data_IF_621151666134
#
_entry.id   IF_621151666134
#
_cell.length_a   1.000
_cell.length_b   1.000
_cell.length_c   1.000
_cell.angle_alpha   90.00
_cell.angle_beta   90.00
_cell.angle_gamma   90.00
#
_symmetry.space_group_name_H-M   'P 1'
#
loop_
_entity.id
_entity.type
_entity.pdbx_description
1 polymer ?
#
# COMPACT_ATOMS: atom_id res chain seq x y z
N UNK A 1 -11.88 4.85 -0.63
CA UNK A 1 -12.95 5.48 -0.43
C UNK A 1 -13.47 5.01 0.67
N UNK A 2 -13.19 5.60 2.04
CA UNK A 2 -14.18 5.10 3.18
C UNK A 2 -15.24 4.64 3.21
N UNK A 3 -15.28 3.34 3.64
CA UNK A 3 -14.25 2.92 4.88
C UNK A 3 -14.10 1.68 3.66
N UNK A 4 -12.43 1.80 4.25
CA UNK A 4 -11.97 0.20 3.64
C UNK A 4 -11.14 -0.42 4.28
N UNK A 5 -11.24 -1.68 4.59
CA UNK A 5 -10.47 -2.68 5.35
C UNK A 5 -10.13 -4.26 4.29
N UNK A 6 -9.65 -5.16 5.03
CA UNK A 6 -9.10 -5.98 4.34
C UNK A 6 -10.31 -6.88 3.56
N UNK A 7 -11.66 -6.61 4.16
CA UNK A 7 -12.90 -7.65 3.62
C UNK A 7 -13.68 -6.13 2.24
N UNK A 8 -13.18 -5.10 2.60
CA UNK A 8 -14.08 -3.53 1.49
C UNK A 8 -12.84 -3.03 0.65
N UNK A 9 -12.12 -3.47 -0.30
CA UNK A 9 -10.88 -2.67 -0.47
C UNK A 9 -11.08 -1.56 -1.64
N UNK A 10 -10.61 -0.35 -1.62
CA UNK A 10 -10.84 0.23 -2.49
C UNK A 10 -9.61 -0.88 -4.00
N UNK A 11 -9.67 0.51 -5.16
CA UNK A 11 -9.06 -0.76 -6.01
C UNK A 11 -7.79 0.32 -6.72
N UNK A 12 -6.33 -0.28 -6.90
CA UNK A 12 -5.37 0.35 -7.76
C UNK A 12 -5.25 -0.85 -8.83
N UNK A 13 -3.82 -0.59 -9.40
CA UNK A 13 -3.50 -1.08 -10.63
C UNK A 13 -1.79 -1.22 -11.15
N UNK A 14 -1.50 -2.09 -11.18
CA UNK A 14 -0.05 -1.62 -12.16
C UNK A 14 -0.33 -0.11 -13.33
N UNK A 15 0.62 0.98 -13.04
CA UNK A 15 0.53 1.88 -13.71
C UNK A 15 -0.25 2.89 -12.64
N UNK A 16 -1.45 3.10 -11.53
CA UNK A 16 -1.76 3.64 -11.31
C UNK A 16 -0.88 4.16 -10.00
N UNK A 17 -1.36 5.72 -9.45
CA UNK A 17 -1.17 6.29 -8.61
C UNK A 17 -2.82 6.29 -7.80
N UNK A 18 -2.40 6.19 -6.16
CA UNK A 18 -3.38 6.27 -5.09
C UNK A 18 -2.90 7.20 -4.32
N UNK A 19 -3.42 8.34 -3.96
CA UNK A 19 -3.93 9.37 -3.06
C UNK A 19 -4.69 8.89 -1.84
N UNK A 20 -4.32 8.58 -0.61
CA UNK A 20 -4.76 8.17 0.77
C UNK A 20 -4.76 8.92 2.01
N UNK A 21 -5.32 8.78 3.04
CA UNK A 21 -5.29 9.81 4.25
C UNK A 21 -5.77 8.87 5.31
N UNK A 22 -4.71 9.28 6.30
CA UNK A 22 -5.21 8.56 7.54
C UNK A 22 -5.69 9.70 8.57
N UNK A 23 -6.12 9.19 9.73
CA UNK A 23 -6.94 10.03 10.76
C UNK A 23 -6.11 9.26 12.23
N UNK A 24 -6.53 9.64 13.56
CA UNK A 24 -6.46 8.94 14.32
C UNK A 24 -7.36 8.19 14.78
N UNK A 25 -7.99 7.51 14.12
CA UNK A 25 -9.11 6.19 14.30
C UNK A 25 -8.51 5.11 12.93
N UNK A 26 -7.77 5.73 12.14
CA UNK A 26 -7.99 5.19 10.59
C UNK A 26 -6.28 5.28 10.61
N UNK A 27 -5.93 4.01 10.38
CA UNK A 27 -4.19 3.94 10.32
C UNK A 27 -3.77 2.90 9.52
N UNK A 28 -4.93 2.51 8.44
CA UNK A 28 -4.65 1.63 7.47
C UNK A 28 -5.76 1.42 6.17
N UNK A 29 -5.01 1.87 5.32
CA UNK A 29 -5.98 1.66 3.51
C UNK A 29 -5.62 0.24 2.89
N UNK A 30 -6.40 -0.07 2.31
CA UNK A 30 -6.96 -1.53 1.93
C UNK A 30 -6.69 -1.35 0.39
N UNK A 31 -6.04 -1.88 -0.54
CA UNK A 31 -6.29 -1.78 -2.17
C UNK A 31 -6.32 -3.20 -2.60
N UNK A 32 -7.35 -3.46 -3.61
CA UNK A 32 -7.30 -4.47 -4.69
C UNK A 32 -6.46 -4.39 -5.28
N UNK A 33 -5.09 -4.99 -5.72
CA UNK A 33 -4.29 -5.00 -6.99
C UNK A 33 -4.18 -5.71 -8.03
N UNK A 34 -4.59 -4.79 -9.07
CA UNK A 34 -4.68 -5.21 -10.72
C UNK A 34 -3.47 -5.70 -11.26
N UNK A 35 -2.85 -6.19 -11.08
CA UNK A 35 -1.63 -6.80 -11.99
C UNK A 35 -1.34 -6.13 -13.30
N UNK A 36 -2.10 -6.13 -14.05
CA UNK A 36 -2.56 -5.82 -16.10
C UNK A 36 -1.39 -6.65 -16.47
N UNK A 37 -1.13 -7.98 -16.17
CA UNK A 37 -0.04 -8.82 -16.42
C UNK A 37 1.70 -8.56 -16.57
N UNK A 38 1.57 -7.60 -15.77
CA UNK A 38 3.09 -7.20 -15.05
C UNK A 38 3.67 -7.87 -14.17
N UNK A 39 4.37 -8.84 -14.33
CA UNK A 39 5.08 -9.61 -12.94
C UNK A 39 6.40 -9.06 -12.43
N UNK A 40 7.05 -8.12 -12.87
CA UNK A 40 7.72 -7.05 -12.32
C UNK A 40 7.54 -5.65 -11.91
N UNK A 41 7.09 -5.47 -10.62
CA UNK A 41 6.73 -4.36 -10.35
C UNK A 41 7.70 -3.08 -9.11
N UNK A 42 7.31 -2.08 -8.92
CA UNK A 42 7.77 -0.96 -7.96
C UNK A 42 6.76 -0.69 -7.19
N UNK A 43 6.30 -1.32 -6.00
CA UNK A 43 5.86 -0.44 -4.71
C UNK A 43 6.42 1.07 -4.46
N UNK A 44 5.78 2.07 -4.26
CA UNK A 44 6.07 3.03 -3.45
C UNK A 44 5.16 3.97 -2.65
N UNK A 45 5.77 4.62 -1.96
CA UNK A 45 5.07 5.60 -1.15
C UNK A 45 5.63 6.96 -0.92
N UNK A 46 5.17 8.06 -1.34
CA UNK A 46 5.63 9.12 -1.60
C UNK A 46 4.46 10.10 -0.66
N UNK A 47 5.09 11.52 -0.59
CA UNK A 47 4.60 12.68 0.14
C UNK A 47 4.25 12.13 1.65
N UNK A 48 5.02 11.61 2.74
CA UNK A 48 4.78 10.96 3.57
C UNK A 48 5.08 12.32 4.79
N UNK A 49 4.23 12.50 5.08
CA UNK A 49 4.39 12.83 6.83
C UNK A 49 5.26 12.83 7.73
N UNK A 50 6.00 13.85 8.51
CA UNK A 50 7.12 13.72 9.18
C UNK A 50 6.51 12.86 10.01
N UNK A 51 7.01 11.91 11.22
CA UNK A 51 7.10 11.19 12.42
C UNK A 51 6.70 10.19 12.47
N UNK A 52 6.37 9.89 11.70
CA UNK A 52 5.59 7.97 11.91
C UNK A 52 6.52 6.88 10.78
N UNK A 53 6.53 5.78 10.82
CA UNK A 53 6.83 4.64 10.55
C UNK A 53 5.70 4.34 9.32
N UNK A 54 5.94 4.47 8.14
CA UNK A 54 4.97 4.27 6.73
C UNK A 54 5.31 2.88 6.31
N UNK A 55 4.48 1.72 6.08
CA UNK A 55 4.95 0.58 5.62
C UNK A 55 3.40 0.68 4.36
N UNK A 56 4.13 -0.06 3.71
CA UNK A 56 3.34 -0.50 2.52
C UNK A 56 3.40 -2.16 2.10
N UNK A 57 2.70 -3.07 1.68
CA UNK A 57 2.53 -5.05 1.72
C UNK A 57 2.04 -4.94 1.00
N UNK A 58 2.17 -5.85 0.14
CA UNK A 58 1.31 -6.65 -0.95
C UNK A 58 1.02 -7.99 -0.32
N UNK A 59 -0.07 -8.34 -0.45
CA UNK A 59 -0.48 -9.62 0.30
C UNK A 59 -1.01 -10.81 -1.01
N UNK A 60 -0.76 -11.72 -1.08
CA UNK A 60 -1.38 -12.64 -1.89
C UNK A 60 -2.85 -12.83 -1.27
N UNK A 61 -4.29 -12.64 -2.17
CA UNK A 61 -5.21 -13.16 -1.75
C UNK A 61 -5.88 -14.25 -1.59
N UNK A 62 -5.13 -14.61 -0.50
CA UNK A 62 -5.72 -15.96 -0.55
C UNK A 62 -5.65 -16.26 1.15
N UNK A 63 -6.20 -17.27 1.49
CA UNK A 63 -6.32 -17.20 3.12
C UNK A 63 -4.92 -17.69 4.14
N UNK A 64 -5.03 -16.63 5.05
CA UNK A 64 -3.75 -16.62 5.51
C UNK A 64 -2.96 -15.22 5.52
N UNK A 65 -3.60 -14.78 4.31
CA UNK A 65 -2.98 -13.80 3.18
C UNK A 65 -1.54 -13.42 2.79
N UNK A 66 -0.51 -14.73 2.96
CA UNK A 66 0.69 -14.93 2.35
C UNK A 66 1.56 -13.09 2.07
N UNK A 67 2.66 -12.55 2.91
CA UNK A 67 3.26 -11.99 2.33
C UNK A 67 3.96 -11.88 1.28
N UNK A 68 3.57 -11.12 0.18
CA UNK A 68 4.50 -11.10 -0.93
C UNK A 68 5.40 -10.17 -1.47
N UNK A 69 4.98 -9.50 -0.74
CA UNK A 69 6.00 -8.12 -1.02
C UNK A 69 5.95 -6.99 0.30
N UNK A 70 7.25 -6.12 0.56
CA UNK A 70 7.02 -5.34 2.25
C UNK A 70 7.76 -3.91 1.42
N UNK A 71 7.20 -3.09 1.68
CA UNK A 71 8.16 -1.66 2.00
C UNK A 71 7.70 -1.28 3.65
N UNK A 72 9.37 -2.24 4.62
CA UNK A 72 9.22 -2.60 5.89
C UNK A 72 10.42 -1.20 6.59
N UNK A 73 11.07 -0.41 5.51
CA UNK A 73 12.18 0.62 6.56
C UNK A 73 11.39 1.50 6.98
N UNK A 74 12.18 1.54 7.95
CA UNK A 74 11.54 2.97 8.84
C UNK A 74 11.33 4.01 8.40
N UNK A 75 10.90 5.52 8.78
CA UNK A 75 10.87 6.60 8.82
C UNK A 75 9.95 7.19 8.03
N UNK A 76 9.72 8.48 7.26
CA UNK A 76 9.13 8.94 6.57
C UNK A 76 9.51 9.62 5.16
N UNK A 77 10.50 8.82 5.10
CA UNK A 77 10.73 9.39 3.85
C UNK A 77 10.79 8.51 2.49
N UNK A 78 10.58 9.12 1.16
CA UNK A 78 9.78 8.47 0.11
C UNK A 78 10.93 7.34 -0.07
N UNK A 79 10.06 6.25 -0.17
CA UNK A 79 10.65 5.12 -0.18
C UNK A 79 10.19 3.79 -1.36
N UNK A 80 10.37 3.16 -1.56
CA UNK A 80 9.81 1.68 -2.78
C UNK A 80 11.21 0.77 -2.37
N UNK A 81 10.15 -0.75 -2.81
CA UNK A 81 10.17 -1.99 -3.12
C UNK A 81 9.98 -2.15 -4.48
N UNK A 82 11.36 -2.81 -5.12
CA UNK A 82 10.77 -3.57 -6.07
C UNK A 82 10.28 -5.12 -6.30
N UNK A 83 9.49 -5.30 -6.77
CA UNK A 83 8.70 -7.19 -6.09
C UNK A 83 8.43 -7.68 -7.24
N UNK A 84 8.96 -9.30 -7.46
CA UNK A 84 8.45 -9.75 -8.98
C UNK A 84 6.82 -11.12 -8.05
N UNK A 85 6.14 -10.58 -8.62
CA UNK A 85 4.60 -11.01 -8.50
C UNK A 85 4.35 -12.14 -9.77
N UNK A 86 3.67 -13.37 -8.89
CA UNK A 86 3.33 -14.24 -9.75
C UNK A 86 1.74 -14.23 -10.43
N UNK A 87 2.04 -14.03 -11.75
CA UNK A 87 0.72 -13.44 -12.30
C UNK A 87 -0.31 -14.29 -12.82
N UNK A 88 -0.18 -15.68 -12.22
CA UNK A 88 -1.23 -16.35 -11.99
C UNK A 88 -2.05 -16.21 -9.96
N UNK A 89 -1.73 -15.01 -9.36
CA UNK A 89 -2.20 -15.29 -8.20
C UNK A 89 -3.20 -13.49 -8.29
N UNK A 90 -3.98 -13.60 -7.01
CA UNK A 90 -4.77 -12.68 -6.66
C UNK A 90 -4.09 -11.81 -5.61
N UNK A 91 -3.97 -10.49 -5.63
CA UNK A 91 -2.88 -9.25 -4.47
C UNK A 91 -4.22 -8.59 -4.43
N UNK A 92 -3.43 -7.99 -2.75
CA UNK A 92 -4.02 -6.44 -2.58
C UNK A 92 -2.78 -5.80 -1.72
N UNK A 93 -2.83 -4.73 -1.93
CA UNK A 93 -2.25 -3.80 -0.62
C UNK A 93 -2.51 -3.24 0.28
N UNK A 94 -2.00 -3.19 1.57
CA UNK A 94 -2.45 -2.69 2.66
C UNK A 94 -1.11 -1.63 2.87
N UNK A 95 -1.50 -0.98 3.16
CA UNK A 95 -0.61 1.31 3.87
C UNK A 95 -1.28 1.19 5.24
N UNK A 96 0.14 1.46 5.69
CA UNK A 96 0.23 1.24 7.24
C UNK A 96 0.91 2.56 7.84
N UNK A 97 0.05 3.30 8.38
CA UNK A 97 1.12 4.52 9.12
C UNK A 97 1.52 3.98 10.43
N UNK A 98 1.39 2.94 10.91
CA UNK A 98 1.84 2.68 11.93
C UNK A 98 1.38 3.37 13.24
N UNK A 99 1.46 4.54 13.66
CA UNK A 99 1.13 5.49 14.83
C UNK A 99 0.43 6.58 13.70
N UNK A 100 -0.91 7.10 13.19
CA UNK A 100 -1.34 8.38 12.51
C UNK A 100 -0.23 9.45 13.10
N UNK A 101 0.32 10.62 12.46
CA UNK A 101 0.80 11.37 12.74
C UNK A 101 -0.12 12.69 13.13
N UNK A 102 -0.98 12.63 14.22
CA UNK A 102 -1.76 13.54 14.83
C UNK A 102 -2.97 13.11 14.32
N UNK A 103 -3.99 14.26 14.54
CA UNK A 103 -5.49 14.17 14.95
C UNK A 103 -6.15 14.65 13.68
N UNK A 104 -5.35 15.13 12.53
CA UNK A 104 -5.60 15.93 11.18
C UNK A 104 -5.38 14.94 10.12
N UNK A 105 -6.05 15.26 9.07
CA UNK A 105 -5.91 13.96 8.30
C UNK A 105 -4.78 14.34 7.52
N UNK A 106 -3.79 12.76 7.45
CA UNK A 106 -2.50 12.80 7.25
C UNK A 106 -2.42 12.19 5.59
N UNK A 107 -2.39 12.76 4.79
CA UNK A 107 -2.40 12.49 2.92
C UNK A 107 -1.30 11.62 2.97
N UNK A 108 -0.66 10.72 2.53
CA UNK A 108 0.30 10.38 1.57
C UNK A 108 -0.31 9.57 -0.17
N UNK A 109 1.00 9.72 -0.92
CA UNK A 109 0.74 8.89 -2.14
C UNK A 109 1.15 7.41 -2.49
N UNK A 110 0.68 6.33 -2.64
CA UNK A 110 0.97 5.29 -3.10
C UNK A 110 1.01 4.61 -4.69
N UNK A 111 1.89 4.50 -4.95
CA UNK A 111 2.30 3.63 -6.96
C UNK A 111 2.31 2.44 -6.67
N UNK A 112 1.95 1.87 -8.00
CA UNK A 112 2.44 0.70 -8.34
C UNK A 112 2.80 0.79 -9.44
N UNK A 113 3.88 0.36 -10.03
CA UNK A 113 4.42 0.79 -11.64
C UNK A 113 4.70 -0.60 -11.69
N UNK A 114 5.11 -0.40 -13.34
CA UNK A 114 5.74 -1.97 -13.72
C UNK A 114 7.28 -1.06 -13.98
N UNK A 115 8.50 -1.85 -13.99
CA UNK A 115 9.27 -2.40 -14.10
C UNK A 115 10.42 -2.42 -15.19
#
# INVERSE_FOLDING_TARGET
YEPDSATQRGSTAVGATCDGSFSGTDTRDYYSLNLNGATNIRLALENLPSGTNWDALIYEDASGYPLACQIGTAGDQNKYKNCTLDASKSYFVMVNAGTAPSKESNTYQMSVKQQ
#
